data_IF_638785593112
#
_entry.id   IF_638785593112
#
_cell.length_a   1.000
_cell.length_b   1.000
_cell.length_c   1.000
_cell.angle_alpha   90.00
_cell.angle_beta   90.00
_cell.angle_gamma   90.00
#
_symmetry.space_group_name_H-M   'P 1'
#
loop_
_entity.id
_entity.type
_entity.pdbx_description
1 polymer ?
#
# COMPACT_ATOMS: atom_id res chain seq x y z
N UNK A 1 -29.08 44.59 -58.67
CA UNK A 1 -28.20 45.05 -59.70
C UNK A 1 -26.78 43.96 -59.49
N UNK A 2 -26.77 42.57 -60.80
CA UNK A 2 -26.44 43.09 -61.65
C UNK A 2 -24.54 43.00 -61.40
N UNK A 3 -23.58 42.02 -62.20
CA UNK A 3 -23.60 41.15 -63.38
C UNK A 3 -22.59 40.52 -62.94
N UNK A 4 -22.06 39.41 -63.57
CA UNK A 4 -22.09 38.69 -64.86
C UNK A 4 -20.64 38.24 -64.43
N UNK A 5 -20.34 36.50 -65.12
CA UNK A 5 -19.87 35.97 -65.92
C UNK A 5 -18.41 36.53 -66.80
N UNK A 6 -17.49 35.23 -66.63
CA UNK A 6 -17.20 34.14 -67.52
C UNK A 6 -16.03 33.01 -67.32
N UNK A 7 -15.74 32.09 -67.91
CA UNK A 7 -14.61 31.34 -67.70
C UNK A 7 -14.51 31.07 -69.66
N UNK A 8 -13.82 30.38 -69.86
CA UNK A 8 -13.17 29.16 -69.78
C UNK A 8 -11.83 29.21 -70.34
N UNK A 9 -11.21 28.64 -70.37
CA UNK A 9 -10.13 27.70 -71.32
C UNK A 9 -8.74 26.74 -70.68
N UNK A 10 -9.29 25.36 -71.25
CA UNK A 10 -8.29 24.57 -71.35
C UNK A 10 -7.64 24.74 -72.88
N UNK A 11 -6.42 24.24 -73.25
CA UNK A 11 -6.29 23.02 -73.64
C UNK A 11 -4.55 22.84 -73.73
N UNK A 12 -4.58 21.45 -73.40
CA UNK A 12 -3.82 20.65 -74.02
C UNK A 12 -2.23 20.59 -74.41
N UNK A 13 -1.55 19.31 -73.41
CA UNK A 13 -1.07 18.60 -74.33
C UNK A 13 0.62 18.22 -73.68
N UNK A 14 0.57 16.42 -73.82
CA UNK A 14 1.32 16.02 -74.13
C UNK A 14 2.89 16.00 -73.36
N UNK A 15 3.60 15.34 -72.81
CA UNK A 15 4.84 14.47 -73.00
C UNK A 15 4.76 13.24 -71.51
N UNK A 16 4.53 11.72 -72.18
CA UNK A 16 5.04 10.98 -71.15
C UNK A 16 6.51 10.88 -71.00
N UNK A 17 6.95 10.77 -70.16
CA UNK A 17 8.43 10.07 -69.44
C UNK A 17 7.84 9.14 -68.08
N UNK A 18 7.49 7.71 -68.26
CA UNK A 18 8.06 6.67 -67.63
C UNK A 18 8.90 7.09 -66.76
N UNK A 19 8.85 7.28 -65.14
CA UNK A 19 9.91 6.98 -64.42
C UNK A 19 9.40 5.60 -63.55
N UNK A 20 9.74 4.76 -63.47
CA UNK A 20 9.85 3.84 -62.26
C UNK A 20 10.17 4.34 -61.03
N UNK A 21 9.35 3.94 -60.10
CA UNK A 21 9.18 4.68 -58.84
C UNK A 21 9.23 3.45 -57.71
N UNK A 22 10.26 2.24 -56.98
CA UNK A 22 10.31 1.57 -56.92
C UNK A 22 9.56 1.60 -55.36
N UNK A 23 8.40 1.35 -55.26
CA UNK A 23 7.85 1.26 -53.79
C UNK A 23 8.55 0.60 -52.15
N UNK A 24 9.42 0.88 -51.53
CA UNK A 24 9.82 0.73 -50.24
C UNK A 24 9.24 0.63 -49.55
N UNK A 25 8.57 -0.64 -49.16
CA UNK A 25 7.49 -1.13 -47.53
C UNK A 25 8.41 -0.77 -46.63
N UNK A 26 8.48 -0.11 -45.82
CA UNK A 26 9.09 0.54 -44.61
C UNK A 26 8.03 -0.20 -43.58
N UNK A 27 8.26 -1.30 -43.16
CA UNK A 27 7.90 -2.14 -42.38
C UNK A 27 8.48 -1.49 -41.01
N UNK A 28 7.55 -1.02 -40.62
CA UNK A 28 7.14 -0.41 -39.24
C UNK A 28 7.30 -1.06 -38.34
N UNK A 29 8.04 -1.85 -37.88
CA UNK A 29 7.79 -2.60 -36.89
C UNK A 29 7.54 -2.12 -35.54
N UNK A 30 6.07 -2.17 -34.79
CA UNK A 30 5.48 -1.37 -33.55
C UNK A 30 6.26 -2.62 -32.76
N UNK A 31 7.19 -1.48 -32.00
CA UNK A 31 7.67 -1.47 -30.78
C UNK A 31 6.47 -1.26 -29.63
N UNK A 32 5.46 -2.63 -29.32
CA UNK A 32 4.77 -2.53 -28.53
C UNK A 32 5.62 -2.43 -26.76
N UNK A 33 4.93 -0.93 -26.29
CA UNK A 33 6.14 -1.09 -24.97
C UNK A 33 5.55 -2.44 -24.26
N UNK A 34 6.09 -3.33 -23.57
CA UNK A 34 5.66 -4.55 -22.61
C UNK A 34 5.70 -3.31 -21.33
N UNK A 35 4.01 -3.80 -20.92
CA UNK A 35 3.21 -2.90 -20.20
C UNK A 35 4.02 -4.28 -18.52
N UNK A 36 5.00 -3.92 -17.89
CA UNK A 36 5.15 -4.14 -16.61
C UNK A 36 4.17 -4.20 -15.95
N UNK A 37 2.82 -5.70 -15.59
CA UNK A 37 2.21 -5.85 -15.02
C UNK A 37 3.09 -5.95 -13.50
N UNK A 38 2.41 -4.29 -12.69
CA UNK A 38 3.00 -4.16 -11.15
C UNK A 38 2.00 -5.60 -10.91
N UNK A 39 3.09 -6.24 -9.70
CA UNK A 39 2.38 -7.42 -9.85
C UNK A 39 1.62 -7.05 -8.29
N UNK A 40 -0.13 -7.01 -8.35
CA UNK A 40 -0.54 -6.43 -7.57
C UNK A 40 -0.55 -6.75 -6.02
N UNK A 41 -0.32 -6.06 -5.46
CA UNK A 41 -0.03 -6.31 -3.61
C UNK A 41 -1.68 -6.34 -3.29
N UNK A 42 -2.13 -7.69 -2.66
CA UNK A 42 -3.19 -7.84 -1.68
C UNK A 42 -3.36 -7.94 -0.26
N UNK A 43 -3.98 -7.37 0.62
CA UNK A 43 -3.47 -7.84 1.84
C UNK A 43 -4.48 -8.51 1.91
N UNK A 44 -4.20 -9.62 3.06
CA UNK A 44 -5.10 -10.52 3.58
C UNK A 44 -4.91 -10.81 4.94
N UNK A 45 -6.03 -10.69 6.00
CA UNK A 45 -6.37 -10.98 7.18
C UNK A 45 -6.68 -12.40 7.50
N UNK A 46 -5.97 -12.79 8.66
CA UNK A 46 -6.70 -13.58 8.96
C UNK A 46 -6.33 -14.60 10.64
N UNK A 47 -6.55 -15.65 10.99
CA UNK A 47 -6.06 -16.67 11.76
C UNK A 47 -5.22 -17.89 11.31
N UNK A 48 -4.44 -18.41 11.78
CA UNK A 48 -3.55 -19.58 10.87
C UNK A 48 -4.45 -20.66 11.38
N UNK A 49 -4.95 -21.65 10.34
CA UNK A 49 -5.44 -23.28 10.70
C UNK A 49 -3.93 -24.16 10.79
N UNK A 50 -3.22 -23.78 9.62
CA UNK A 50 -2.52 -25.08 9.54
C UNK A 50 -1.12 -24.45 8.84
N UNK A 51 0.14 -25.09 9.11
CA UNK A 51 0.80 -24.49 8.79
C UNK A 51 1.89 -26.24 8.09
N UNK A 52 1.79 -26.26 6.88
CA UNK A 52 2.82 -27.58 6.29
C UNK A 52 3.73 -27.10 5.47
N UNK A 53 4.58 -27.41 5.68
CA UNK A 53 6.19 -26.36 4.84
C UNK A 53 6.10 -25.20 5.25
N UNK A 54 6.07 -24.68 3.57
CA UNK A 54 6.20 -23.36 3.06
C UNK A 54 4.58 -23.26 2.80
N UNK A 55 3.95 -23.83 3.41
CA UNK A 55 2.53 -23.27 2.91
C UNK A 55 1.49 -22.68 4.62
N UNK A 56 0.65 -22.10 4.50
CA UNK A 56 -0.05 -21.38 5.64
C UNK A 56 -1.10 -21.68 5.00
N UNK A 57 -1.96 -22.33 5.82
CA UNK A 57 -3.39 -21.98 5.69
C UNK A 57 -3.98 -21.36 6.43
N UNK A 58 -4.93 -19.82 6.06
CA UNK A 58 -5.25 -19.23 7.08
C UNK A 58 -7.17 -18.82 6.73
N UNK A 59 -7.38 -18.73 8.37
CA UNK A 59 -8.84 -18.90 8.26
C UNK A 59 -9.40 -17.38 7.87
N UNK A 60 -10.14 -17.16 6.67
CA UNK A 60 -10.37 -15.35 6.59
C UNK A 60 -11.48 -15.01 7.10
N UNK A 61 -12.30 -14.17 6.58
CA UNK A 61 -13.84 -14.00 7.25
C UNK A 61 -14.50 -15.24 6.39
N UNK A 62 -15.55 -15.57 7.47
CA UNK A 62 -16.88 -16.37 7.22
C UNK A 62 -16.78 -17.81 6.33
N UNK A 63 -15.60 -18.43 7.30
CA UNK A 63 -15.53 -19.74 7.13
C UNK A 63 -14.29 -20.37 5.59
N UNK A 64 -13.90 -19.09 5.23
CA UNK A 64 -12.98 -19.16 3.70
C UNK A 64 -11.74 -19.52 4.29
N UNK A 65 -11.22 -20.49 3.74
CA UNK A 65 -9.37 -21.09 4.32
C UNK A 65 -9.17 -20.28 3.07
N UNK A 66 -7.73 -19.71 2.78
CA UNK A 66 -7.01 -19.14 2.09
C UNK A 66 -5.80 -19.57 1.91
N UNK A 67 -4.35 -20.10 1.05
CA UNK A 67 -3.58 -20.96 1.07
C UNK A 67 -2.36 -19.82 0.79
N UNK A 68 -1.54 -19.67 1.27
CA UNK A 68 -0.41 -19.07 1.17
C UNK A 68 0.98 -19.24 1.07
N UNK A 69 1.79 -19.05 0.06
CA UNK A 69 3.37 -19.73 0.44
C UNK A 69 4.26 -18.81 0.85
N UNK A 70 5.24 -19.40 1.45
CA UNK A 70 6.39 -18.66 1.79
C UNK A 70 7.88 -18.98 0.96
N UNK A 71 7.67 -18.48 0.56
CA UNK A 71 9.21 -19.37 -0.64
C UNK A 71 10.59 -18.29 -0.67
N UNK A 72 10.02 -17.17 0.09
CA UNK A 72 10.94 -16.45 0.28
C UNK A 72 11.22 -16.26 1.99
N UNK A 73 12.42 -15.35 2.44
CA UNK A 73 12.40 -14.96 3.79
C UNK A 73 12.04 -13.36 3.78
N UNK A 74 10.24 -13.70 4.10
CA UNK A 74 9.88 -12.27 3.99
C UNK A 74 9.70 -10.68 5.02
N UNK A 75 9.66 -9.65 5.24
CA UNK A 75 9.80 -9.19 6.21
C UNK A 75 8.62 -9.44 7.38
N UNK A 76 9.06 -9.76 8.42
CA UNK A 76 7.48 -10.10 9.57
C UNK A 76 7.99 -9.13 11.03
N UNK A 77 7.24 -8.73 10.87
CA UNK A 77 6.81 -7.99 12.47
C UNK A 77 5.64 -8.65 14.11
N UNK A 78 6.19 -9.13 14.29
CA UNK A 78 5.25 -9.39 15.91
C UNK A 78 4.77 -8.09 16.62
N UNK A 79 3.39 -7.92 16.68
CA UNK A 79 3.12 -7.18 17.60
C UNK A 79 2.31 -7.69 18.87
N UNK A 80 2.21 -6.39 20.01
CA UNK A 80 1.87 -6.69 21.57
C UNK A 80 0.72 -5.52 21.59
N UNK A 81 0.56 -5.46 22.61
CA UNK A 81 -0.41 -4.32 22.90
C UNK A 81 0.20 -3.19 23.69
N UNK A 82 0.34 -2.26 23.65
CA UNK A 82 1.04 -1.12 23.67
C UNK A 82 0.11 -0.35 24.79
N UNK A 83 0.82 0.78 25.37
CA UNK A 83 0.11 1.86 26.30
C UNK A 83 0.44 3.12 25.76
N UNK A 84 0.05 4.13 26.44
CA UNK A 84 0.14 5.49 26.29
C UNK A 84 1.77 5.78 26.43
N UNK A 85 2.14 4.65 27.98
CA UNK A 85 3.47 5.09 28.06
C UNK A 85 4.97 4.57 27.29
N UNK A 86 4.47 3.51 25.92
CA UNK A 86 5.17 3.66 25.14
C UNK A 86 5.43 4.83 23.59
N UNK A 87 4.52 6.41 23.67
CA UNK A 87 4.65 6.77 22.88
C UNK A 87 5.46 8.08 23.30
N UNK A 88 6.98 7.67 23.40
CA UNK A 88 8.14 8.72 23.93
C UNK A 88 8.82 9.26 22.53
N UNK A 89 9.10 10.66 22.71
CA UNK A 89 9.78 11.36 21.61
C UNK A 89 10.86 10.83 21.46
N UNK A 90 10.90 11.20 19.97
CA UNK A 90 11.64 10.16 19.06
C UNK A 90 11.43 8.32 18.70
N UNK A 91 10.87 8.21 18.95
CA UNK A 91 10.14 7.21 18.73
C UNK A 91 8.87 7.17 17.40
N UNK A 92 9.35 5.90 16.02
CA UNK A 92 8.85 6.02 15.28
C UNK A 92 7.73 5.48 14.94
N UNK A 93 6.31 6.06 14.46
CA UNK A 93 4.92 5.57 14.26
C UNK A 93 4.52 5.43 13.25
N UNK A 94 3.37 4.66 13.05
CA UNK A 94 2.41 4.69 11.90
C UNK A 94 0.96 5.43 12.99
N UNK A 95 0.44 5.72 12.34
CA UNK A 95 -0.78 6.50 13.13
C UNK A 95 -2.04 6.36 11.68
N UNK A 96 -3.21 6.08 12.16
CA UNK A 96 -4.37 6.04 11.79
C UNK A 96 -5.31 7.02 12.48
N UNK A 97 -5.32 8.09 11.65
CA UNK A 97 -6.29 8.94 12.17
C UNK A 97 -7.54 9.33 11.60
N UNK A 98 -8.68 9.86 12.29
CA UNK A 98 -10.00 10.77 11.57
C UNK A 98 -10.08 12.12 12.06
N UNK A 99 -10.81 12.57 10.65
CA UNK A 99 -10.68 14.29 11.78
C UNK A 99 -11.85 13.92 12.75
N UNK A 100 -11.41 14.84 13.61
CA UNK A 100 -12.96 15.43 14.14
C UNK A 100 -13.22 16.67 13.97
N UNK A 101 -14.55 16.77 14.80
CA UNK A 101 -16.05 17.93 14.50
C UNK A 101 -14.80 19.27 14.59
N UNK A 102 -13.73 20.19 14.83
CA UNK A 102 -13.08 20.92 14.77
C UNK A 102 -11.91 20.75 13.19
N UNK A 103 -11.86 19.53 12.84
CA UNK A 103 -10.70 19.35 12.04
C UNK A 103 -9.64 19.16 12.55
N UNK A 104 -9.76 18.78 13.85
CA UNK A 104 -8.64 18.27 14.51
C UNK A 104 -8.36 17.15 14.09
N UNK A 105 -7.00 16.00 14.10
CA UNK A 105 -7.12 14.70 14.16
C UNK A 105 -6.83 14.11 15.15
N UNK A 106 -7.81 12.88 15.18
CA UNK A 106 -8.02 12.28 16.21
C UNK A 106 -7.46 10.74 16.02
N UNK A 107 -6.22 10.27 16.68
CA UNK A 107 -5.89 9.09 16.32
C UNK A 107 -6.67 7.76 16.61
N UNK A 108 -7.15 6.90 15.78
CA UNK A 108 -8.18 5.73 16.12
C UNK A 108 -6.87 4.18 16.39
N UNK A 109 -5.75 4.63 15.57
CA UNK A 109 -4.70 3.37 16.10
C UNK A 109 -3.22 4.33 15.70
N UNK A 110 -2.20 3.45 16.73
CA UNK A 110 -0.80 3.89 17.09
C UNK A 110 -0.10 2.56 16.60
N UNK A 111 0.96 2.11 16.06
CA UNK A 111 1.94 1.25 16.01
C UNK A 111 3.20 2.51 16.02
N UNK A 112 3.95 1.92 17.16
CA UNK A 112 4.96 2.58 17.84
C UNK A 112 6.16 1.48 16.90
N UNK A 113 7.05 1.71 16.44
CA UNK A 113 8.06 0.43 16.20
C UNK A 113 9.12 0.57 16.77
N UNK A 114 9.42 -0.70 17.12
CA UNK A 114 10.75 -0.90 18.19
C UNK A 114 12.20 -0.63 17.20
N UNK A 115 13.05 -0.23 17.46
CA UNK A 115 14.72 -0.42 16.91
C UNK A 115 14.88 -1.85 16.13
N UNK A 116 14.96 -1.82 14.85
CA UNK A 116 15.03 -2.71 13.87
C UNK A 116 13.33 -3.56 13.48
N UNK A 117 11.97 -2.78 13.88
CA UNK A 117 11.02 -3.16 13.72
C UNK A 117 10.96 -2.97 11.47
N UNK A 118 10.72 -3.64 11.07
CA UNK A 118 10.26 -3.67 9.44
C UNK A 118 9.03 -2.43 9.40
N UNK A 119 8.85 -1.43 8.82
CA UNK A 119 7.99 -0.26 8.90
C UNK A 119 7.74 -0.90 7.05
N UNK A 120 6.01 -0.46 6.91
CA UNK A 120 5.33 -0.43 5.85
C UNK A 120 6.00 0.33 5.08
N UNK A 121 5.81 0.10 3.92
CA UNK A 121 5.71 1.65 2.71
C UNK A 121 4.90 2.98 2.87
N UNK A 122 4.76 3.59 3.03
CA UNK A 122 3.94 4.88 3.17
C UNK A 122 2.81 4.65 2.21
N UNK A 123 1.78 4.25 2.29
CA UNK A 123 0.68 3.95 1.97
C UNK A 123 -0.14 4.86 2.68
N UNK A 124 -0.09 6.21 2.16
CA UNK A 124 -1.84 7.13 2.24
C UNK A 124 -2.61 6.58 1.74
N UNK A 125 -4.05 6.06 2.85
CA UNK A 125 -5.20 5.71 1.81
C UNK A 125 -6.08 6.73 1.87
N UNK A 126 -6.79 7.06 1.19
CA UNK A 126 -7.75 8.08 0.64
C UNK A 126 -8.65 9.32 1.96
N UNK A 127 -9.01 7.69 2.93
CA UNK A 127 -9.77 8.29 3.53
C UNK A 127 -9.46 8.41 5.42
N UNK A 128 -8.25 7.50 5.25
CA UNK A 128 -8.09 7.77 6.74
C UNK A 128 -6.46 8.75 6.56
N UNK A 129 -6.36 9.26 7.22
CA UNK A 129 -4.59 10.04 7.46
C UNK A 129 -3.69 9.35 8.02
N UNK A 130 -3.41 8.12 7.13
CA UNK A 130 -2.01 7.58 7.36
C UNK A 130 -0.71 7.73 7.22
N UNK A 131 -0.38 8.40 8.64
CA UNK A 131 0.78 9.32 8.80
C UNK A 131 1.75 7.79 9.54
N UNK A 132 3.25 7.88 8.72
CA UNK A 132 4.43 7.70 9.12
C UNK A 132 5.20 8.29 9.19
N UNK A 133 5.91 8.20 10.70
CA UNK A 133 6.31 9.88 11.30
C UNK A 133 6.89 9.58 12.58
N UNK A 134 7.61 10.40 12.87
CA UNK A 134 8.42 10.31 14.70
C UNK A 134 7.38 11.00 15.35
N UNK A 135 7.09 10.82 16.74
CA UNK A 135 6.58 11.71 17.51
C UNK A 135 8.07 12.96 17.97
N UNK A 136 7.47 14.12 18.08
CA UNK A 136 8.40 14.84 18.53
C UNK A 136 8.09 15.41 19.99
N UNK A 137 6.82 15.28 20.35
CA UNK A 137 6.92 15.63 21.63
C UNK A 137 5.15 14.85 22.02
N UNK A 138 5.04 14.81 23.62
CA UNK A 138 3.73 14.33 24.10
C UNK A 138 3.08 15.13 24.97
N UNK A 139 2.31 16.54 24.65
CA UNK A 139 1.87 16.79 25.81
C UNK A 139 0.37 16.52 26.60
N UNK A 140 -0.13 16.99 27.83
CA UNK A 140 -1.28 16.79 28.00
C UNK A 140 -2.35 17.65 27.22
N UNK A 141 -3.00 17.45 27.71
CA UNK A 141 -4.94 18.37 26.76
C UNK A 141 -5.71 17.93 27.93
N UNK A 142 -6.57 18.29 28.16
CA UNK A 142 -8.04 18.69 28.89
C UNK A 142 -9.02 17.05 28.16
N UNK A 143 -8.44 17.11 26.52
CA UNK A 143 -9.26 16.68 25.94
C UNK A 143 -8.71 15.22 25.84
N UNK A 144 -7.60 14.88 26.38
CA UNK A 144 -6.96 13.55 25.77
C UNK A 144 -4.73 14.11 25.74
N UNK A 145 -3.87 12.92 25.68
CA UNK A 145 -2.75 13.63 25.79
C UNK A 145 -2.64 13.81 24.27
N UNK A 146 -2.13 14.98 23.44
CA UNK A 146 -1.92 15.13 21.92
C UNK A 146 -0.47 14.85 22.03
N UNK A 147 -0.05 14.16 20.52
CA UNK A 147 0.95 14.13 19.95
C UNK A 147 1.33 15.10 18.90
N UNK A 148 2.79 15.70 19.13
CA UNK A 148 3.00 16.44 18.04
C UNK A 148 4.06 15.47 17.39
N UNK A 149 3.73 15.47 16.06
CA UNK A 149 4.71 14.44 14.86
C UNK A 149 5.35 15.49 13.78
N UNK A 150 6.20 15.24 13.42
CA UNK A 150 6.63 15.80 12.24
C UNK A 150 6.16 14.79 10.69
N UNK A 151 5.67 15.89 9.83
CA UNK A 151 5.20 16.27 8.67
C UNK A 151 6.05 17.11 7.57
N UNK A 152 5.49 16.25 6.13
CA UNK A 152 6.32 17.27 5.01
C UNK A 152 5.77 18.98 5.14
N UNK A 153 4.86 18.85 5.74
CA UNK A 153 4.26 20.62 5.42
C UNK A 153 4.51 21.06 6.97
N UNK A 154 4.88 20.50 7.88
CA UNK A 154 5.44 21.05 9.62
C UNK A 154 5.03 20.34 10.21
N UNK A 155 4.90 20.75 11.72
CA UNK A 155 4.48 19.67 12.87
C UNK A 155 2.82 19.65 12.74
N UNK A 156 2.43 18.22 13.05
CA UNK A 156 1.32 18.11 13.11
C UNK A 156 0.86 17.66 14.32
N UNK A 157 -0.28 17.84 14.91
CA UNK A 157 -1.01 17.76 16.12
C UNK A 157 -2.11 16.95 16.12
N UNK A 158 -2.03 15.60 16.72
CA UNK A 158 -2.84 14.42 16.64
C UNK A 158 -3.23 14.21 18.13
N UNK A 159 -4.47 13.79 18.37
CA UNK A 159 -5.06 13.59 19.90
C UNK A 159 -5.20 12.31 20.02
N UNK A 160 -4.58 11.89 21.26
CA UNK A 160 -5.19 10.33 21.63
C UNK A 160 -6.06 10.43 22.02
N UNK A 161 -7.51 9.81 21.69
CA UNK A 161 -8.39 9.29 21.99
C UNK A 161 -8.41 8.07 23.32
N UNK A 162 -10.01 7.81 23.91
CA UNK A 162 -9.44 7.16 25.22
C UNK A 162 -9.74 5.09 24.32
N UNK A 163 -10.58 5.34 23.26
CA UNK A 163 -10.39 3.85 22.17
C UNK A 163 -9.34 3.93 21.47
N UNK A 164 -7.99 4.76 21.91
CA UNK A 164 -6.83 4.71 20.57
C UNK A 164 -6.49 3.63 20.91
N UNK A 165 -6.20 2.49 20.08
CA UNK A 165 -5.81 1.11 19.93
C UNK A 165 -4.39 1.49 19.87
N UNK A 166 -3.20 1.35 20.53
CA UNK A 166 -1.67 1.14 20.90
C UNK A 166 -1.08 -0.03 20.55
N UNK A 167 0.14 -0.12 19.68
CA UNK A 167 0.95 -1.83 19.68
C UNK A 167 2.00 -1.03 19.45
N UNK A 168 2.51 -1.89 19.42
CA UNK A 168 4.04 -2.17 19.59
C UNK A 168 4.70 -3.18 18.63
N UNK A 169 4.97 -2.95 17.43
CA UNK A 169 5.50 -3.44 16.62
C UNK A 169 7.77 -3.99 16.67
N UNK A 170 7.71 -5.17 16.96
CA UNK A 170 9.12 -5.66 16.77
C UNK A 170 9.33 -6.27 15.71
N UNK A 171 10.62 -6.45 15.17
CA UNK A 171 11.00 -7.62 14.25
C UNK A 171 10.82 -8.92 14.82
N UNK A 172 10.84 -9.45 13.90
CA UNK A 172 10.18 -11.04 14.48
C UNK A 172 11.16 -12.21 13.18
N UNK A 173 10.83 -13.46 13.38
CA UNK A 173 11.05 -14.62 12.15
C UNK A 173 9.46 -14.87 12.06
N UNK A 174 9.75 -15.46 10.50
CA UNK A 174 8.54 -16.55 10.21
C UNK A 174 8.27 -17.25 10.93
N UNK A 175 9.02 -17.70 11.32
CA UNK A 175 8.71 -19.06 12.34
C UNK A 175 8.23 -18.84 13.99
N UNK A 176 8.28 -17.91 14.06
CA UNK A 176 6.99 -16.90 15.41
C UNK A 176 5.39 -17.65 14.86
N UNK A 177 5.25 -17.27 13.63
CA UNK A 177 3.73 -17.97 13.39
C UNK A 177 3.18 -19.29 13.84
N UNK A 178 2.44 -19.71 14.30
CA UNK A 178 2.13 -20.19 14.94
C UNK A 178 0.20 -20.61 14.84
N UNK A 179 0.03 -22.03 14.91
CA UNK A 179 -1.61 -22.54 14.92
C UNK A 179 -2.49 -21.47 16.03
N UNK A 180 -3.62 -20.57 15.55
CA UNK A 180 -4.18 -19.95 16.19
C UNK A 180 -3.69 -18.89 16.36
N UNK A 181 -2.22 -18.03 15.57
CA UNK A 181 -1.94 -16.78 15.32
C UNK A 181 -2.80 -15.85 14.73
N UNK A 182 -3.26 -15.07 15.25
CA UNK A 182 -3.85 -14.22 14.18
C UNK A 182 -2.52 -13.21 13.35
N UNK A 183 -2.59 -12.97 11.80
CA UNK A 183 -1.98 -12.34 10.94
C UNK A 183 -2.59 -11.42 10.28
N UNK A 184 -1.51 -10.50 9.76
CA UNK A 184 -1.96 -9.44 8.68
C UNK A 184 -0.94 -9.99 7.61
N UNK A 185 -1.01 -10.50 6.39
CA UNK A 185 -0.11 -10.28 5.30
C UNK A 185 -0.08 -9.49 4.48
N UNK A 186 0.56 -9.48 3.50
CA UNK A 186 0.89 -8.60 1.87
C UNK A 186 1.33 -10.00 1.29
N UNK A 187 0.35 -9.94 0.13
CA UNK A 187 0.86 -11.07 -0.82
C UNK A 187 1.00 -10.61 -1.94
N UNK A 188 2.14 -11.29 -2.83
CA UNK A 188 1.57 -11.05 -4.31
C UNK A 188 1.24 -12.27 -4.96
N UNK A 189 0.24 -12.49 -6.05
CA UNK A 189 -0.10 -13.31 -6.96
C UNK A 189 0.89 -13.82 -7.97
N UNK A 190 1.29 -15.00 -8.11
CA UNK A 190 1.95 -15.09 -9.34
C UNK A 190 1.41 -15.78 -10.46
N UNK A 191 2.18 -15.76 -11.54
CA UNK A 191 2.09 -16.07 -12.75
C UNK A 191 1.45 -17.89 -12.26
N UNK A 192 1.72 -18.83 -11.61
CA UNK A 192 1.19 -19.71 -11.56
C UNK A 192 0.01 -19.75 -10.34
N UNK A 193 -0.42 -18.76 -10.09
CA UNK A 193 -1.82 -18.40 -9.54
C UNK A 193 -1.70 -18.45 -8.13
N UNK A 194 -0.24 -18.79 -7.63
CA UNK A 194 -0.57 -19.03 -6.10
C UNK A 194 -0.03 -17.45 -5.27
N UNK A 195 -0.24 -17.55 -3.98
CA UNK A 195 -0.29 -16.01 -3.14
C UNK A 195 1.14 -16.36 -2.07
N UNK A 196 2.07 -15.19 -2.65
CA UNK A 196 3.48 -15.42 -2.22
C UNK A 196 3.58 -14.40 -0.89
N UNK A 197 4.01 -14.51 -0.30
CA UNK A 197 3.93 -13.54 1.47
C UNK A 197 5.06 -13.17 1.05
N UNK A 198 4.84 -11.19 0.94
CA UNK A 198 6.43 -10.71 1.22
C UNK A 198 6.09 -10.32 2.48
N UNK A 199 5.61 -9.43 2.89
CA UNK A 199 5.14 -9.21 4.56
C UNK A 199 4.26 -9.64 5.83
N UNK A 200 4.75 -10.18 6.68
CA UNK A 200 3.74 -10.61 7.63
C UNK A 200 3.33 -9.76 8.75
N UNK A 201 2.46 -9.48 9.58
CA UNK A 201 2.87 -8.99 10.87
C UNK A 201 1.38 -9.69 11.60
N UNK A 202 2.17 -10.38 12.91
CA UNK A 202 2.21 -11.61 13.52
C UNK A 202 1.47 -10.96 15.09
N UNK A 203 0.11 -11.10 15.37
CA UNK A 203 -0.75 -11.11 16.49
C UNK A 203 -0.50 -12.46 17.24
N UNK A 204 0.79 -12.38 18.64
CA UNK A 204 0.09 -13.80 19.76
C UNK A 204 -1.44 -14.04 19.93
N UNK A 205 -1.49 -15.36 19.86
CA UNK A 205 -2.95 -16.18 20.00
C UNK A 205 -3.67 -15.03 21.34
N UNK A 206 -4.93 -14.36 21.67
CA UNK A 206 -5.74 -14.18 22.79
C UNK A 206 -5.06 -12.43 22.58
N UNK A 207 -4.23 -12.05 21.82
CA UNK A 207 -3.85 -10.60 21.99
C UNK A 207 -4.94 -9.69 20.74
N UNK A 208 -5.47 -10.33 19.93
CA UNK A 208 -6.65 -9.70 18.85
C UNK A 208 -5.61 -9.49 17.68
N UNK A 209 -6.90 -8.80 16.55
CA UNK A 209 -5.79 -8.96 15.45
C UNK A 209 -5.04 -7.99 14.94
N UNK A 210 -4.06 -8.45 14.38
CA UNK A 210 -2.99 -7.13 14.43
C UNK A 210 -3.17 -6.03 13.66
N UNK A 211 -2.42 -4.88 13.70
CA UNK A 211 -3.12 -3.84 12.64
C UNK A 211 -3.06 -3.72 11.03
N UNK A 212 -4.03 -2.94 11.06
CA UNK A 212 -3.96 -3.05 9.48
C UNK A 212 -3.70 -2.10 8.72
#
# INVERSE_FOLDING_TARGET
MHFRFLGPSAPSSKNAVQRFAALIIASAVAITPAQSQTASELRVSGTVEKLDGNLVTLSVSQGISLVVRIDSEPRVNSVAKGSRSDLKAGSQVSIQAKSGQSGDLIATQIVVFAPGANRPDAEAGPDNAHLLTTIKNTNASPEGPVLTVADKDGDQKITIGRDTAIWIARAARITYIKVGSAVTMTVVKREDGSLQVLRATISPAGVGNPPR
#
